data_IF_899717732084
#
_entry.id   IF_899717732084
#
_cell.length_a   1.000
_cell.length_b   1.000
_cell.length_c   1.000
_cell.angle_alpha   90.00
_cell.angle_beta   90.00
_cell.angle_gamma   90.00
#
_symmetry.space_group_name_H-M   'P 1'
#
loop_
_entity.id
_entity.type
_entity.pdbx_description
1 polymer ?
#
# COMPACT_ATOMS: atom_id res chain seq x y z
N UNK A 1 -23.81 -22.18 -2.87
CA UNK A 1 -22.80 -20.51 -2.17
C UNK A 1 -22.64 -20.93 -1.04
N UNK A 2 -21.63 -21.10 -0.76
CA UNK A 2 -21.14 -21.22 0.49
C UNK A 2 -19.81 -20.24 1.14
N UNK A 3 -20.24 -19.48 1.92
CA UNK A 3 -19.78 -18.57 2.93
C UNK A 3 -19.06 -18.85 3.69
N UNK A 4 -17.72 -19.32 3.64
CA UNK A 4 -16.08 -19.74 4.51
C UNK A 4 -16.12 -18.34 5.42
N UNK A 5 -16.52 -18.05 6.80
CA UNK A 5 -15.78 -16.93 7.26
C UNK A 5 -14.52 -17.30 7.92
N UNK A 6 -13.56 -16.66 7.09
CA UNK A 6 -12.07 -16.62 7.57
C UNK A 6 -11.75 -15.20 8.17
N UNK A 7 -12.21 -15.76 9.19
CA UNK A 7 -11.50 -14.48 10.32
C UNK A 7 -9.92 -13.98 9.86
N UNK A 8 -9.46 -13.22 8.71
CA UNK A 8 -7.94 -12.74 9.22
C UNK A 8 -7.68 -11.87 10.40
N UNK A 9 -6.68 -12.27 10.84
CA UNK A 9 -6.78 -11.44 12.53
C UNK A 9 -5.68 -10.32 12.27
N UNK A 10 -6.19 -8.83 11.68
CA UNK A 10 -5.27 -7.87 12.17
C UNK A 10 -6.45 -6.64 11.73
N UNK A 11 -6.59 -6.06 12.84
CA UNK A 11 -7.75 -4.25 12.35
C UNK A 11 -8.90 -4.77 11.97
N UNK A 12 -10.08 -4.75 12.20
CA UNK A 12 -11.34 -3.78 12.89
C UNK A 12 -12.33 -4.06 11.90
N UNK A 13 -12.19 -4.69 10.51
CA UNK A 13 -13.57 -4.72 9.70
C UNK A 13 -14.08 -6.49 9.58
N UNK A 14 -14.40 -6.74 9.85
CA UNK A 14 -15.46 -8.07 9.51
C UNK A 14 -15.82 -7.83 8.04
N UNK A 15 -15.45 -8.34 7.38
CA UNK A 15 -15.64 -8.31 5.69
C UNK A 15 -16.28 -9.39 5.44
N UNK A 16 -17.43 -10.28 4.69
CA UNK A 16 -17.78 -11.59 4.04
C UNK A 16 -16.74 -12.00 3.05
N UNK A 17 -16.22 -12.58 3.20
CA UNK A 17 -15.69 -12.92 1.82
C UNK A 17 -15.68 -14.52 0.90
N UNK A 18 -15.96 -13.79 0.26
CA UNK A 18 -16.82 -15.35 -0.96
C UNK A 18 -15.51 -15.64 -2.16
N UNK A 19 -15.90 -16.77 -2.63
CA UNK A 19 -14.49 -17.43 -3.22
C UNK A 19 -14.11 -16.77 -4.16
N UNK A 20 -14.49 -15.16 -4.70
CA UNK A 20 -13.34 -14.63 -5.51
C UNK A 20 -13.00 -13.64 -5.23
N UNK A 21 -13.71 -13.20 -4.08
CA UNK A 21 -13.00 -11.75 -3.19
C UNK A 21 -11.49 -11.65 -3.09
N UNK A 22 -10.41 -12.99 -3.63
CA UNK A 22 -9.29 -12.80 -3.10
C UNK A 22 -8.88 -11.68 -4.44
N UNK A 23 -9.10 -11.47 -5.56
CA UNK A 23 -9.03 -10.75 -6.83
C UNK A 23 -8.90 -9.01 -6.44
N UNK A 24 -10.06 -9.38 -5.83
CA UNK A 24 -10.51 -7.74 -5.62
C UNK A 24 -9.49 -7.07 -4.10
N UNK A 25 -8.97 -8.34 -3.07
CA UNK A 25 -8.30 -7.99 -1.77
C UNK A 25 -7.29 -7.76 -2.06
N UNK A 26 -6.57 -8.27 -3.13
CA UNK A 26 -5.21 -8.34 -3.20
C UNK A 26 -4.83 -6.83 -3.69
N UNK A 27 -5.61 -5.76 -4.38
CA UNK A 27 -5.43 -4.86 -5.16
C UNK A 27 -5.70 -3.80 -3.91
N UNK A 28 -6.59 -3.98 -2.98
CA UNK A 28 -7.08 -2.97 -1.85
C UNK A 28 -5.85 -3.16 -0.74
N UNK A 29 -5.73 -4.28 -0.47
CA UNK A 29 -4.26 -4.73 0.80
C UNK A 29 -2.80 -4.18 -0.11
N UNK A 30 -2.60 -4.11 -1.26
CA UNK A 30 -1.84 -3.25 -1.40
C UNK A 30 -1.48 -1.88 -1.84
N UNK A 31 -2.62 -1.25 -2.12
CA UNK A 31 -3.00 0.65 -1.86
C UNK A 31 -2.72 0.75 -0.53
N UNK A 32 -3.14 -0.30 0.54
CA UNK A 32 -3.42 -0.08 2.24
C UNK A 32 -1.47 0.04 2.24
N UNK A 33 -0.68 -1.06 1.63
CA UNK A 33 0.50 -1.11 2.30
C UNK A 33 1.51 -0.13 1.74
N UNK A 34 0.81 0.37 0.50
CA UNK A 34 1.71 1.59 -0.07
C UNK A 34 1.54 2.83 0.82
N UNK A 35 0.32 2.82 0.92
CA UNK A 35 -0.44 4.13 1.80
C UNK A 35 0.72 4.25 3.37
N UNK A 36 0.67 3.14 3.90
CA UNK A 36 1.37 2.78 5.38
C UNK A 36 2.97 3.27 5.22
N UNK A 37 3.47 2.73 3.81
CA UNK A 37 4.91 3.52 3.44
C UNK A 37 5.38 4.67 2.94
N UNK A 38 4.01 5.26 2.75
CA UNK A 38 4.40 6.98 2.38
C UNK A 38 4.15 7.35 3.36
N UNK A 39 3.80 7.08 4.15
CA UNK A 39 3.19 7.86 6.01
C UNK A 39 4.57 7.13 6.68
N UNK A 40 5.63 6.31 6.41
CA UNK A 40 6.71 5.93 7.26
C UNK A 40 7.66 6.63 6.53
N UNK A 41 8.18 6.90 5.24
CA UNK A 41 8.50 7.61 4.51
C UNK A 41 8.66 9.20 5.03
N UNK A 42 7.51 9.54 5.33
CA UNK A 42 7.16 11.15 5.37
C UNK A 42 7.26 11.55 6.89
N UNK A 43 7.47 10.16 7.82
CA UNK A 43 8.39 10.31 8.87
C UNK A 43 9.04 10.26 9.01
N UNK A 44 10.45 9.58 8.43
CA UNK A 44 11.61 9.44 7.98
C UNK A 44 12.04 10.58 7.49
N UNK A 45 11.51 11.80 6.75
CA UNK A 45 11.80 13.01 6.06
C UNK A 45 11.87 13.62 7.17
N UNK A 46 10.54 13.64 8.37
CA UNK A 46 10.78 14.76 9.12
C UNK A 46 11.87 14.64 10.54
N UNK A 47 12.47 13.00 10.35
CA UNK A 47 13.74 12.72 11.27
C UNK A 47 14.40 13.25 10.40
N UNK A 48 14.92 13.82 9.40
CA UNK A 48 16.21 13.79 8.46
C UNK A 48 17.00 12.50 7.49
N UNK A 49 16.26 11.15 7.74
CA UNK A 49 16.83 10.10 7.30
C UNK A 49 16.48 10.18 5.90
N UNK A 50 16.90 10.96 4.59
CA UNK A 50 16.00 10.69 3.26
C UNK A 50 16.24 9.66 2.92
N UNK A 51 17.88 9.17 2.88
CA UNK A 51 17.91 7.38 2.37
C UNK A 51 17.06 6.50 2.21
N UNK A 52 16.75 6.32 3.86
CA UNK A 52 15.34 5.38 4.03
C UNK A 52 14.39 5.80 3.88
N UNK A 53 14.02 6.92 3.93
CA UNK A 53 12.53 7.91 3.27
C UNK A 53 12.48 7.26 1.95
N UNK A 54 13.43 7.45 1.40
CA UNK A 54 13.77 6.39 -0.03
C UNK A 54 13.51 5.52 -0.76
N UNK A 55 13.97 4.63 0.48
CA UNK A 55 13.59 3.19 0.40
C UNK A 55 12.29 2.59 0.73
N UNK A 56 11.46 3.38 1.44
CA UNK A 56 9.93 3.25 1.38
C UNK A 56 9.43 3.44 0.41
N UNK A 57 9.42 5.09 -0.15
CA UNK A 57 8.91 5.20 -1.60
C UNK A 57 8.90 4.32 -2.65
N UNK A 58 10.08 3.33 -2.36
CA UNK A 58 10.54 3.09 -4.01
C UNK A 58 9.57 1.85 -3.43
N UNK A 59 9.69 1.09 -1.76
CA UNK A 59 8.71 -0.24 -1.69
C UNK A 59 7.19 -0.08 -1.85
N UNK A 60 6.76 0.87 -1.30
CA UNK A 60 5.22 1.93 -2.00
C UNK A 60 4.79 1.70 -3.60
N UNK A 61 6.16 2.29 -4.48
CA UNK A 61 5.14 2.06 -5.92
C UNK A 61 5.82 0.85 -6.48
N UNK A 62 6.52 -0.09 -5.67
CA UNK A 62 6.68 -1.33 -6.51
C UNK A 62 5.47 -2.67 -5.51
N UNK A 63 5.15 -2.12 -4.64
CA UNK A 63 3.68 -2.68 -4.41
C UNK A 63 2.93 -2.50 -4.90
N UNK A 64 2.26 -0.94 -5.46
CA UNK A 64 1.14 -0.82 -6.28
C UNK A 64 1.29 -1.20 -7.72
N UNK A 65 2.60 -1.31 -8.36
CA UNK A 65 2.73 -1.93 -9.86
C UNK A 65 2.41 -3.60 -9.88
N UNK A 66 3.20 -4.25 -8.71
CA UNK A 66 3.15 -5.69 -8.45
C UNK A 66 1.53 -6.07 -8.17
N UNK A 67 0.62 -5.53 -7.31
CA UNK A 67 -0.92 -5.61 -7.16
C UNK A 67 -1.71 -4.79 -7.63
N UNK A 68 -1.56 -3.95 -7.54
CA UNK A 68 -2.37 -3.21 -7.48
C UNK A 68 -2.65 -2.57 -9.25
N UNK A 69 -2.99 -3.27 -10.32
CA UNK A 69 -3.04 -2.91 -11.45
C UNK A 69 -4.17 -1.47 -12.01
N UNK A 70 -5.25 -1.52 -11.18
CA UNK A 70 -6.07 -0.88 -11.23
C UNK A 70 -6.01 0.43 -10.18
N UNK A 71 -5.22 0.95 -9.79
CA UNK A 71 -4.88 2.35 -8.29
C UNK A 71 -4.87 3.09 -9.21
N UNK A 72 -5.30 4.46 -8.08
CA UNK A 72 -5.10 5.83 -8.78
C UNK A 72 -3.80 6.22 -9.19
N UNK A 73 -3.90 6.73 -10.18
CA UNK A 73 -2.48 7.57 -11.01
C UNK A 73 -1.84 8.46 -9.95
N UNK A 74 -2.97 9.45 -9.09
CA UNK A 74 -2.81 10.25 -7.93
C UNK A 74 -1.62 9.74 -7.49
N UNK A 75 -1.59 8.20 -6.62
CA UNK A 75 -0.89 8.03 -5.59
C UNK A 75 0.83 7.66 -6.31
N UNK A 76 1.42 7.21 -7.65
CA UNK A 76 2.31 7.04 -8.44
C UNK A 76 3.16 8.42 -8.76
N UNK A 77 2.41 9.58 -9.01
CA UNK A 77 2.88 11.00 -9.08
C UNK A 77 3.40 11.19 -7.55
N UNK A 78 2.21 11.16 -6.42
CA UNK A 78 2.97 11.68 -4.90
C UNK A 78 4.39 10.74 -4.42
N UNK A 79 4.72 9.15 -4.84
CA UNK A 79 5.55 8.59 -4.61
C UNK A 79 6.59 8.91 -5.36
N UNK A 80 6.37 9.53 -6.77
CA UNK A 80 7.74 10.11 -7.57
C UNK A 80 8.11 11.46 -7.47
N UNK A 81 7.01 11.69 -6.92
CA UNK A 81 7.38 13.81 -6.50
C UNK A 81 8.06 13.05 -4.99
N UNK A 82 7.93 12.71 -3.75
CA UNK A 82 8.32 12.16 -2.77
C UNK A 82 9.81 11.87 -2.82
N UNK A 83 9.88 10.79 -3.87
CA UNK A 83 10.95 10.55 -4.39
C UNK A 83 12.15 11.35 -5.03
N UNK A 84 12.06 12.45 -5.52
CA UNK A 84 12.54 13.18 -5.85
C UNK A 84 13.40 14.15 -4.86
N UNK A 85 11.97 14.69 -3.56
CA UNK A 85 12.44 15.35 -2.54
C UNK A 85 13.81 14.96 -1.59
N UNK A 86 13.87 13.45 -1.57
CA UNK A 86 14.85 12.72 -1.11
C UNK A 86 16.25 13.18 -1.95
N UNK A 87 16.02 13.46 -3.09
CA UNK A 87 17.39 13.67 -3.73
C UNK A 87 18.31 14.87 -3.05
#
# INVERSE_FOLDING_TARGET
>A
MFCFLFVVISVSKVRVVCNNDDKDLLPQFAVDVAQSNIDWGNALLKKGTHDKAKEKFELALKKLKDHAAEHDNAMDIEIETKIKECK
#
